data_IF_815351541034
#
_entry.id   IF_815351541034
#
_cell.length_a   1.000
_cell.length_b   1.000
_cell.length_c   1.000
_cell.angle_alpha   90.00
_cell.angle_beta   90.00
_cell.angle_gamma   90.00
#
_symmetry.space_group_name_H-M   'P 1'
#
loop_
_entity.id
_entity.type
_entity.pdbx_description
1 polymer ?
#
# COMPACT_ATOMS: atom_id res chain seq x y z
N UNK A 1 0.36 2.73 2.57
CA UNK A 1 0.32 1.19 2.70
C UNK A 1 1.51 0.71 3.84
N UNK A 2 0.82 0.18 4.98
CA UNK A 2 2.26 -0.73 5.40
C UNK A 2 2.33 -1.86 5.21
N UNK A 3 2.84 -2.62 4.88
CA UNK A 3 2.73 -4.09 4.37
C UNK A 3 3.94 -4.82 5.16
N UNK A 4 3.39 -5.74 6.10
CA UNK A 4 4.20 -6.43 6.94
C UNK A 4 4.29 -8.00 5.90
N UNK A 5 6.29 -7.82 5.49
CA UNK A 5 6.68 -8.63 5.11
C UNK A 5 6.88 -10.21 5.91
N UNK A 6 6.72 -11.12 6.10
CA UNK A 6 7.07 -12.16 6.54
C UNK A 6 8.20 -12.98 6.30
N UNK A 7 9.11 -13.22 7.28
CA UNK A 7 10.06 -13.94 7.49
C UNK A 7 9.32 -15.63 7.99
N UNK A 8 9.29 -16.09 7.23
CA UNK A 8 8.30 -17.45 7.57
C UNK A 8 7.20 -17.65 8.68
N UNK A 9 7.33 -16.72 10.16
CA UNK A 9 6.27 -17.04 11.08
C UNK A 9 5.86 -16.33 11.94
N UNK A 10 5.14 -14.71 11.43
CA UNK A 10 3.87 -14.02 11.66
C UNK A 10 2.93 -14.60 11.61
N UNK A 11 2.69 -15.75 11.98
CA UNK A 11 0.64 -16.35 12.25
C UNK A 11 0.29 -15.26 12.89
N UNK A 12 -1.66 -15.45 12.64
CA UNK A 12 -2.22 -15.36 13.52
C UNK A 12 -3.29 -16.47 13.42
N UNK A 13 -2.86 -16.35 15.37
CA UNK A 13 -3.36 -17.43 15.83
C UNK A 13 -4.24 -17.09 16.95
N UNK A 14 -5.15 -16.40 16.61
CA UNK A 14 -6.30 -15.68 17.39
C UNK A 14 -7.86 -16.90 17.81
N UNK A 15 -7.54 -17.44 17.70
CA UNK A 15 -8.61 -19.00 18.97
C UNK A 15 -8.61 -18.48 20.17
N UNK A 16 -10.15 -17.47 20.07
CA UNK A 16 -10.38 -16.63 21.04
C UNK A 16 -11.31 -17.96 21.96
N UNK A 17 -10.50 -18.69 22.69
CA UNK A 17 -11.26 -19.76 23.97
C UNK A 17 -10.72 -20.10 24.70
N UNK A 18 -10.74 -19.08 26.12
CA UNK A 18 -10.32 -19.64 27.45
C UNK A 18 -8.88 -19.65 27.93
N UNK A 19 -8.22 -18.92 28.86
CA UNK A 19 -7.70 -18.55 30.07
C UNK A 19 -6.66 -17.36 29.97
N UNK A 20 -6.85 -16.31 30.11
CA UNK A 20 -6.50 -14.77 29.96
C UNK A 20 -4.87 -15.26 31.16
N UNK A 21 -4.46 -15.96 31.70
CA UNK A 21 -3.31 -15.53 32.29
C UNK A 21 -1.80 -16.71 31.89
N UNK A 22 -1.44 -17.22 30.47
CA UNK A 22 -0.38 -17.43 30.20
C UNK A 22 0.39 -17.03 28.88
N UNK A 23 0.11 -15.33 29.20
CA UNK A 23 0.29 -15.48 27.51
C UNK A 23 1.68 -14.30 27.48
N UNK A 24 1.81 -13.34 28.77
CA UNK A 24 3.21 -12.87 28.98
C UNK A 24 4.42 -13.25 28.57
N UNK A 25 4.46 -14.67 28.97
CA UNK A 25 5.81 -15.43 29.34
C UNK A 25 6.30 -15.97 27.63
N UNK A 26 5.43 -16.64 26.44
CA UNK A 26 5.48 -16.83 25.61
C UNK A 26 5.50 -15.56 24.76
N UNK A 27 5.23 -14.40 24.37
CA UNK A 27 5.49 -13.46 23.63
C UNK A 27 6.94 -12.96 23.78
N UNK A 28 7.95 -13.45 24.60
CA UNK A 28 9.31 -13.33 24.52
C UNK A 28 10.27 -13.94 23.99
N UNK A 29 9.91 -15.45 23.60
CA UNK A 29 10.34 -16.71 23.35
C UNK A 29 10.54 -16.93 21.83
N UNK A 30 9.69 -16.23 20.97
CA UNK A 30 9.20 -16.40 19.62
C UNK A 30 10.15 -15.29 18.58
N UNK A 31 11.48 -15.08 18.57
CA UNK A 31 12.07 -14.37 17.54
C UNK A 31 11.56 -13.82 16.44
N UNK A 32 10.47 -13.50 16.08
CA UNK A 32 9.82 -13.17 14.64
C UNK A 32 10.28 -11.46 14.15
N UNK A 33 11.52 -11.69 13.50
CA UNK A 33 11.82 -10.57 12.54
C UNK A 33 10.74 -10.29 11.73
N UNK A 34 10.02 -9.54 12.21
CA UNK A 34 9.17 -9.11 11.13
C UNK A 34 9.16 -7.57 10.78
N UNK A 35 9.83 -7.37 9.67
CA UNK A 35 9.70 -5.59 8.80
C UNK A 35 8.60 -5.39 8.20
N UNK A 36 8.58 -4.14 8.93
CA UNK A 36 7.58 -2.80 8.16
C UNK A 36 8.47 -2.33 6.87
N UNK A 37 7.45 -2.46 6.03
CA UNK A 37 8.06 -1.53 4.58
C UNK A 37 6.91 -0.62 4.52
N UNK A 38 7.65 0.71 4.43
CA UNK A 38 6.54 1.87 3.59
C UNK A 38 6.60 1.38 2.39
N UNK A 39 5.12 1.07 2.01
CA UNK A 39 5.10 1.25 0.51
C UNK A 39 4.53 2.21 -0.38
N UNK A 40 4.46 3.56 0.61
CA UNK A 40 3.56 5.22 0.38
C UNK A 40 4.61 5.65 -0.21
N UNK A 41 4.19 6.99 -1.53
CA UNK A 41 4.91 7.67 -1.80
C UNK A 41 4.47 8.99 -0.53
N UNK A 42 5.59 10.29 -0.32
CA UNK A 42 5.36 11.08 -0.14
C UNK A 42 4.45 12.34 -0.89
N UNK A 43 3.27 12.93 -0.07
CA UNK A 43 2.24 13.59 -0.79
C UNK A 43 2.87 15.23 -0.07
N UNK A 44 2.82 16.07 -1.18
CA UNK A 44 3.70 17.39 -1.83
C UNK A 44 3.11 18.06 -2.47
N UNK A 45 3.04 19.41 -2.80
CA UNK A 45 2.20 19.91 -3.62
C UNK A 45 3.15 20.47 -5.27
N UNK A 46 2.62 19.77 -6.04
CA UNK A 46 3.20 19.76 -7.57
C UNK A 46 3.26 18.06 -7.50
N UNK A 47 2.86 16.80 -6.78
CA UNK A 47 3.26 15.71 -6.94
C UNK A 47 2.55 15.20 -8.52
N UNK A 48 3.22 14.50 -8.85
CA UNK A 48 2.38 13.66 -9.84
C UNK A 48 1.17 13.12 -9.90
N UNK A 49 -0.17 13.60 -10.86
CA UNK A 49 -1.51 13.64 -10.65
C UNK A 49 -1.75 12.96 -12.23
N UNK A 50 -3.50 12.61 -12.23
CA UNK A 50 -3.97 12.53 -12.97
C UNK A 50 -4.37 13.98 -13.49
N UNK A 51 -4.83 14.16 -14.62
CA UNK A 51 -4.93 15.52 -15.58
C UNK A 51 -6.52 15.94 -14.72
N UNK A 52 -7.60 15.25 -14.60
CA UNK A 52 -8.66 15.41 -13.97
C UNK A 52 -8.84 16.13 -12.78
N UNK A 53 -7.83 15.93 -11.68
CA UNK A 53 -7.85 16.00 -10.52
C UNK A 53 -7.18 17.40 -10.03
N UNK A 54 -7.69 18.01 -9.29
CA UNK A 54 -6.84 19.49 -8.48
C UNK A 54 -5.74 18.28 -7.93
N UNK A 55 -4.43 19.26 -7.46
CA UNK A 55 -3.60 18.95 -7.02
C UNK A 55 -3.39 18.74 -5.70
N UNK A 56 -2.89 18.04 -4.96
CA UNK A 56 -2.50 18.21 -3.37
C UNK A 56 -1.97 19.26 -2.76
N UNK A 57 -2.99 19.78 -2.09
CA UNK A 57 -2.91 21.26 -1.24
C UNK A 57 -2.63 21.25 0.41
N UNK A 58 -1.60 21.86 0.85
CA UNK A 58 -1.14 21.37 2.04
C UNK A 58 -0.98 23.10 3.05
N UNK A 59 -2.73 23.25 3.70
CA UNK A 59 -2.56 24.85 3.70
C UNK A 59 -2.14 25.14 4.83
N UNK A 60 -1.14 25.80 5.59
CA UNK A 60 -0.72 26.26 7.32
C UNK A 60 -1.80 26.71 7.69
N UNK A 61 -2.22 26.34 8.72
CA UNK A 61 -3.45 27.32 9.58
C UNK A 61 -2.56 28.22 10.14
N UNK A 62 -1.40 27.29 11.69
CA UNK A 62 -0.67 27.96 12.62
C UNK A 62 0.36 27.25 12.59
N UNK A 63 1.33 28.20 12.68
CA UNK A 63 2.83 27.57 13.53
C UNK A 63 3.29 28.12 14.11
N UNK A 64 3.87 28.14 15.30
CA UNK A 64 4.95 28.85 15.99
C UNK A 64 4.66 28.46 17.61
N UNK A 65 5.23 29.03 18.83
CA UNK A 65 4.96 28.89 19.80
C UNK A 65 3.58 29.43 20.33
N UNK A 66 2.74 28.64 20.84
CA UNK A 66 1.95 28.60 21.44
C UNK A 66 1.96 28.93 23.32
N UNK A 67 1.70 29.91 23.76
CA UNK A 67 1.83 31.23 24.98
C UNK A 67 3.48 30.49 25.49
N UNK A 68 4.35 29.96 26.61
CA UNK A 68 5.20 30.52 27.21
C UNK A 68 6.31 28.97 26.91
N UNK A 69 5.41 27.76 26.59
CA UNK A 69 6.59 26.53 26.76
C UNK A 69 5.59 25.49 25.63
N UNK A 70 4.59 26.12 24.54
CA UNK A 70 4.60 25.28 23.87
C UNK A 70 4.93 25.35 22.07
N UNK A 71 4.83 24.45 21.19
CA UNK A 71 4.52 25.23 19.67
C UNK A 71 3.54 24.21 19.26
N UNK A 72 2.84 24.38 18.26
CA UNK A 72 1.68 24.32 17.44
C UNK A 72 2.20 24.48 15.87
N UNK A 73 1.92 23.22 15.18
CA UNK A 73 2.02 23.16 13.88
C UNK A 73 0.44 22.51 13.28
N UNK A 74 -0.38 23.24 12.84
CA UNK A 74 -1.44 22.48 12.05
C UNK A 74 -1.62 22.87 10.91
N UNK A 75 -2.39 22.05 10.20
CA UNK A 75 -2.24 22.56 8.52
C UNK A 75 -3.70 21.74 7.98
N UNK A 76 -4.60 22.52 7.25
CA UNK A 76 -5.78 22.03 6.23
C UNK A 76 -5.44 20.96 5.08
N UNK A 77 -5.30 19.96 5.10
CA UNK A 77 -5.51 19.37 3.51
C UNK A 77 -6.67 19.19 3.10
N UNK A 78 -6.74 19.84 1.68
CA UNK A 78 -7.34 19.14 0.49
C UNK A 78 -6.16 18.23 -0.85
N UNK A 79 -6.97 17.78 -0.65
CA UNK A 79 -7.02 16.18 -1.76
C UNK A 79 -7.93 15.22 -2.55
N UNK A 80 -7.37 14.80 -3.81
CA UNK A 80 -8.21 13.76 -4.54
C UNK A 80 -8.76 12.61 -3.95
N UNK A 81 -9.47 12.07 -4.28
CA UNK A 81 -9.46 10.21 -3.52
C UNK A 81 -8.61 9.62 -4.03
N UNK A 82 -8.52 9.84 -5.37
CA UNK A 82 -7.66 9.12 -6.68
C UNK A 82 -5.72 9.69 -6.37
N UNK A 83 -5.26 10.21 -5.02
CA UNK A 83 -4.11 11.12 -5.50
C UNK A 83 -3.07 9.78 -4.73
N UNK A 84 -1.99 9.91 -5.52
CA UNK A 84 -0.51 9.28 -5.11
C UNK A 84 -0.97 7.63 -4.89
N UNK A 85 -0.51 7.30 -3.97
CA UNK A 85 -0.77 6.22 -2.93
C UNK A 85 -2.08 6.15 -2.59
N UNK A 86 -2.86 5.45 -2.69
CA UNK A 86 -4.17 4.97 -2.60
C UNK A 86 -5.07 4.22 -2.76
N UNK A 87 -6.50 4.00 -2.39
CA UNK A 87 -7.09 2.62 -2.67
C UNK A 87 -8.73 3.04 -3.62
N UNK A 88 -8.74 2.37 -4.42
CA UNK A 88 -9.81 2.24 -4.75
C UNK A 88 -11.16 1.56 -4.19
N UNK A 89 -12.23 1.99 -4.28
CA UNK A 89 -13.32 1.24 -4.00
C UNK A 89 -13.98 1.05 -5.11
N UNK A 90 -14.51 -0.49 -4.71
CA UNK A 90 -15.83 -0.86 -6.12
C UNK A 90 -16.04 -0.10 -6.57
N UNK A 91 -17.02 0.38 -5.58
CA UNK A 91 -18.01 2.20 -6.68
C UNK A 91 -16.98 2.68 -7.27
N UNK A 92 -16.16 2.50 -7.51
CA UNK A 92 -15.88 3.37 -8.58
C UNK A 92 -15.75 3.07 -9.80
N UNK A 93 -15.98 2.15 -10.31
CA UNK A 93 -16.67 1.64 -11.40
C UNK A 93 -17.55 0.77 -11.53
N UNK A 94 -18.17 0.17 -10.42
CA UNK A 94 -20.09 -0.83 -10.12
C UNK A 94 -20.40 0.55 -9.10
N UNK A 95 -21.61 1.11 -9.97
CA UNK A 95 -22.86 1.96 -8.62
C UNK A 95 -23.49 1.45 -7.65
N UNK A 96 -23.41 -0.41 -7.46
CA UNK A 96 -23.99 -0.69 -6.50
C UNK A 96 -23.19 -1.55 -5.73
N UNK A 97 -21.94 -1.64 -5.96
CA UNK A 97 -20.25 -2.02 -5.12
C UNK A 97 -20.35 -1.10 -3.82
N UNK A 98 -19.23 -1.53 -2.97
CA UNK A 98 -19.22 -1.17 -1.48
C UNK A 98 -17.93 0.26 -2.26
N UNK A 99 -18.82 1.20 -1.54
CA UNK A 99 -17.87 2.70 -1.25
C UNK A 99 -16.53 2.53 -0.17
N UNK A 100 -16.24 3.51 -0.17
CA UNK A 100 -14.87 3.22 0.96
C UNK A 100 -15.50 2.60 2.28
N UNK A 101 -16.43 3.48 2.65
CA UNK A 101 -16.50 3.22 4.23
C UNK A 101 -17.69 1.81 4.54
N UNK A 102 -17.34 1.65 3.15
CA UNK A 102 -18.40 0.09 3.48
C UNK A 102 -17.63 -0.96 3.37
N UNK A 103 -16.21 -1.18 2.63
CA UNK A 103 -15.31 -2.18 2.82
C UNK A 103 -15.18 -2.72 4.20
N UNK A 104 -15.43 -4.43 3.92
CA UNK A 104 -15.00 -4.89 5.40
C UNK A 104 -13.77 -4.88 5.71
N UNK A 105 -13.17 -4.63 6.82
CA UNK A 105 -11.93 -4.62 7.53
C UNK A 105 -10.92 -5.45 7.15
N UNK A 106 -11.93 -6.59 7.19
CA UNK A 106 -10.81 -7.77 6.43
C UNK A 106 -10.36 -7.90 5.54
N UNK A 107 -10.89 -7.04 4.44
CA UNK A 107 -10.45 -7.00 3.27
C UNK A 107 -9.42 -6.28 3.26
N UNK A 108 -8.81 -5.40 4.03
CA UNK A 108 -7.94 -4.15 3.75
C UNK A 108 -6.95 -5.02 4.37
N UNK A 109 -6.45 -6.19 4.85
CA UNK A 109 -5.24 -7.27 4.90
C UNK A 109 -5.54 -8.17 4.65
N UNK A 110 -3.96 -8.61 4.28
CA UNK A 110 -4.23 -10.45 4.13
C UNK A 110 -2.11 -10.54 3.76
N UNK A 111 -2.18 -11.91 3.16
CA UNK A 111 -0.64 -11.97 2.83
C UNK A 111 -0.69 -11.28 1.08
N UNK A 112 0.63 -11.21 1.47
CA UNK A 112 1.21 -10.43 0.03
C UNK A 112 1.69 -11.12 -1.04
N UNK A 113 1.57 -11.05 -1.73
CA UNK A 113 2.42 -11.76 -3.57
C UNK A 113 2.68 -10.75 -4.31
N UNK A 114 4.00 -10.52 -4.58
CA UNK A 114 4.75 -10.04 -5.35
C UNK A 114 5.03 -10.83 -6.82
N UNK A 115 4.09 -10.01 -7.83
CA UNK A 115 4.72 -10.50 -8.89
C UNK A 115 5.82 -10.01 -9.57
N UNK A 116 6.75 -10.04 -9.92
CA UNK A 116 8.20 -8.87 -10.58
C UNK A 116 7.94 -8.88 -11.77
N UNK A 117 7.78 -8.07 -12.47
CA UNK A 117 7.53 -7.64 -14.10
C UNK A 117 8.77 -6.98 -14.31
N UNK A 118 9.64 -6.32 -13.65
CA UNK A 118 10.67 -5.29 -14.06
C UNK A 118 11.89 -5.64 -15.10
N UNK A 119 12.18 -6.79 -15.42
CA UNK A 119 12.36 -7.33 -16.59
C UNK A 119 11.70 -7.45 -18.08
N UNK A 120 10.46 -8.02 -17.64
CA UNK A 120 9.41 -7.34 -18.66
C UNK A 120 9.25 -6.34 -19.31
N UNK A 121 9.19 -5.52 -18.39
CA UNK A 121 9.02 -3.86 -18.58
C UNK A 121 10.21 -3.45 -19.61
N UNK A 122 11.40 -3.98 -18.78
CA UNK A 122 13.19 -3.45 -19.76
C UNK A 122 12.78 -4.16 -21.13
N UNK A 123 12.46 -5.09 -21.21
CA UNK A 123 12.57 -5.35 -22.75
C UNK A 123 11.34 -4.85 -23.31
N UNK A 124 10.17 -4.22 -23.28
CA UNK A 124 9.44 -3.78 -23.79
C UNK A 124 9.45 -2.20 -24.49
N UNK A 125 9.11 -2.99 -26.11
CA UNK A 125 9.54 -1.88 -26.90
C UNK A 125 9.11 -0.48 -26.54
N UNK A 126 9.42 0.67 -27.13
CA UNK A 126 8.53 1.76 -26.83
C UNK A 126 7.58 1.96 -27.55
N UNK A 127 6.56 2.43 -26.84
CA UNK A 127 5.37 2.77 -27.13
C UNK A 127 4.27 1.53 -27.34
N UNK A 128 5.12 0.81 -26.39
CA UNK A 128 4.26 -0.76 -25.78
C UNK A 128 4.28 -0.70 -24.04
N UNK A 129 2.87 -1.39 -23.78
CA UNK A 129 2.44 -1.60 -22.18
C UNK A 129 3.53 -3.05 -22.24
N UNK A 130 3.60 -3.10 -21.03
CA UNK A 130 3.57 -4.47 -20.54
C UNK A 130 2.63 -4.79 -19.44
N UNK A 131 1.83 -5.93 -19.27
CA UNK A 131 0.65 -6.55 -19.03
C UNK A 131 1.27 -7.50 -18.11
N UNK A 132 0.67 -7.85 -16.89
CA UNK A 132 0.44 -9.41 -16.15
C UNK A 132 0.25 -9.86 -16.74
N UNK A 133 0.50 -11.40 -16.72
CA UNK A 133 -0.61 -11.99 -17.84
C UNK A 133 -0.81 -13.42 -16.78
N UNK A 134 -1.58 -14.14 -17.01
CA UNK A 134 -2.05 -15.68 -16.13
C UNK A 134 -0.58 -16.17 -16.04
N UNK A 135 0.51 -16.50 -17.02
CA UNK A 135 1.84 -16.87 -16.94
C UNK A 135 2.81 -16.73 -15.68
N UNK A 136 2.60 -14.90 -15.68
CA UNK A 136 3.72 -14.57 -14.99
C UNK A 136 2.82 -15.25 -13.06
N UNK A 137 1.69 -15.02 -13.37
CA UNK A 137 0.96 -15.76 -11.60
C UNK A 137 1.77 -17.65 -11.54
N UNK A 138 1.63 -17.81 -12.71
CA UNK A 138 1.70 -19.27 -12.63
C UNK A 138 3.64 -19.54 -12.67
N UNK A 139 3.79 -18.69 -13.09
CA UNK A 139 5.66 -18.93 -12.87
C UNK A 139 5.82 -18.37 -11.21
N UNK A 140 5.33 -17.48 -10.55
CA UNK A 140 4.78 -17.73 -9.03
C UNK A 140 4.82 -18.85 -8.42
N UNK A 141 3.79 -19.08 -9.08
CA UNK A 141 3.20 -20.51 -8.30
C UNK A 141 4.24 -21.89 -8.33
N UNK A 142 4.40 -21.52 -9.49
CA UNK A 142 6.00 -22.67 -9.54
C UNK A 142 6.65 -22.87 -8.97
N UNK A 143 7.15 -21.68 -8.07
CA UNK A 143 8.52 -21.13 -7.62
C UNK A 143 8.31 -21.43 -5.78
N UNK A 144 7.12 -20.65 -5.57
CA UNK A 144 6.89 -20.20 -4.29
C UNK A 144 5.37 -21.00 -3.48
N UNK A 145 4.71 -22.15 -4.66
CA UNK A 145 3.52 -22.38 -4.07
C UNK A 145 3.18 -21.62 -4.71
N UNK A 146 1.11 -22.14 -3.91
CA UNK A 146 -0.42 -21.95 -4.36
C UNK A 146 -0.16 -20.65 -3.89
N UNK A 147 -0.77 -19.12 -4.71
CA UNK A 147 -1.34 -18.18 -3.99
C UNK A 147 -2.32 -18.63 -3.07
N UNK A 148 -1.87 -17.60 -1.92
CA UNK A 148 -3.61 -18.14 -1.01
C UNK A 148 -4.88 -17.11 -1.53
N UNK A 149 -5.25 -17.47 -0.75
CA UNK A 149 -6.74 -16.92 -0.80
C UNK A 149 -6.74 -15.80 0.08
N UNK A 150 -7.44 -14.81 -0.87
CA UNK A 150 -7.56 -13.52 0.11
C UNK A 150 -6.29 -12.72 -0.47
N UNK A 151 -4.99 -13.40 -1.18
CA UNK A 151 -4.21 -12.89 -1.02
C UNK A 151 -3.88 -11.32 -1.60
N UNK A 152 -3.30 -10.39 -1.38
CA UNK A 152 -3.49 -8.67 -2.20
C UNK A 152 -2.19 -9.13 -3.47
N UNK A 153 -2.20 -9.24 -4.17
CA UNK A 153 -1.53 -9.14 -5.65
C UNK A 153 -0.20 -8.16 -6.00
N UNK A 154 0.45 -7.98 -5.80
CA UNK A 154 1.39 -6.55 -5.94
C UNK A 154 2.22 -6.93 -7.32
N UNK A 155 1.79 -5.71 -8.31
CA UNK A 155 2.69 -5.78 -9.60
C UNK A 155 3.78 -4.90 -9.41
N UNK A 156 4.60 -5.28 -9.12
CA UNK A 156 5.83 -4.68 -9.42
C UNK A 156 6.89 -4.17 -10.70
N UNK A 157 6.37 -3.65 -11.34
CA UNK A 157 6.93 -2.83 -12.79
C UNK A 157 8.48 -2.03 -12.41
N UNK A 158 8.70 -2.01 -10.88
CA UNK A 158 10.12 -0.53 -10.96
C UNK A 158 9.28 0.76 -11.68
N UNK A 159 7.94 0.78 -11.62
CA UNK A 159 8.01 1.89 -12.16
C UNK A 159 8.27 3.67 -11.41
N UNK A 160 8.17 3.09 -10.20
CA UNK A 160 8.51 4.09 -8.87
C UNK A 160 9.74 4.87 -8.86
N UNK A 161 11.33 4.38 -9.81
CA UNK A 161 11.97 5.16 -9.90
C UNK A 161 11.69 6.22 -10.56
N UNK A 162 10.56 6.24 -10.98
CA UNK A 162 10.37 7.72 -12.23
C UNK A 162 9.52 8.61 -11.36
N UNK A 163 9.07 8.56 -10.43
CA UNK A 163 8.72 9.41 -8.95
C UNK A 163 9.84 9.82 -8.80
N UNK A 164 9.96 11.41 -8.37
CA UNK A 164 8.14 12.42 -8.29
C UNK A 164 8.32 13.08 -9.65
N UNK A 165 9.19 13.00 -11.12
CA UNK A 165 9.25 13.36 -12.20
C UNK A 165 7.92 13.17 -12.93
N UNK A 166 6.46 14.45 -12.70
CA UNK A 166 5.81 13.89 -13.50
C UNK A 166 5.62 13.45 -14.40
N UNK A 167 6.60 14.26 -15.37
CA UNK A 167 6.73 13.87 -17.06
C UNK A 167 6.99 12.36 -17.23
N UNK A 168 7.92 11.74 -16.69
CA UNK A 168 8.22 10.00 -16.18
C UNK A 168 6.91 9.62 -15.87
N UNK A 169 6.82 9.76 -14.84
CA UNK A 169 5.89 9.12 -14.24
C UNK A 169 4.60 8.98 -14.39
N UNK A 170 4.03 10.09 -15.09
CA UNK A 170 2.82 10.09 -15.67
C UNK A 170 2.48 10.13 -17.09
N UNK A 171 3.44 10.31 -17.66
CA UNK A 171 3.91 10.55 -19.22
C UNK A 171 3.30 11.79 -19.88
#
# INVERSE_FOLDING_TARGET
MLFKINSDLCSEDMSFHILATIWIVIGVLSGHNCRYVDMSYKLFEGLPKHPVHRGFNLTEILKGPLGTNKFVATHQVDTAEHMSTHIDAPYHFAEFAWKLDQIPSANLHGPGVVLDIREKVAKTAPGKEATVDISDAEAWENKYGQIPKGAIVIMNSGWSKYWPDSNKFVG
#
